data_IF_779956701333
#
_entry.id   IF_779956701333
#
_cell.length_a   1.000
_cell.length_b   1.000
_cell.length_c   1.000
_cell.angle_alpha   90.00
_cell.angle_beta   90.00
_cell.angle_gamma   90.00
#
_symmetry.space_group_name_H-M   'P 1'
#
loop_
_entity.id
_entity.type
_entity.pdbx_description
1 polymer ?
#
# COMPACT_ATOMS: atom_id res chain seq x y z
N UNK A 1 14.13 0.02 -18.56
CA UNK A 1 13.80 1.73 -18.85
C UNK A 1 12.68 2.37 -18.02
N UNK A 2 11.56 1.77 -17.86
CA UNK A 2 10.46 2.66 -17.04
C UNK A 2 11.02 2.73 -15.56
N UNK A 3 11.42 1.86 -14.48
CA UNK A 3 11.74 1.84 -13.36
C UNK A 3 12.59 3.32 -13.39
N UNK A 4 13.71 3.36 -14.32
CA UNK A 4 14.99 4.47 -14.42
C UNK A 4 14.24 5.57 -14.70
N UNK A 5 13.30 6.28 -15.08
CA UNK A 5 12.80 7.34 -16.06
C UNK A 5 11.76 7.56 -14.59
N UNK A 6 10.91 6.63 -13.82
CA UNK A 6 10.46 7.19 -12.32
C UNK A 6 11.27 7.31 -11.48
N UNK A 7 12.25 6.48 -11.37
CA UNK A 7 13.20 7.25 -10.58
C UNK A 7 13.81 8.79 -10.42
N UNK A 8 14.02 8.80 -12.08
CA UNK A 8 14.58 10.57 -12.04
C UNK A 8 13.20 11.22 -12.14
N UNK A 9 11.91 11.46 -12.37
CA UNK A 9 11.20 12.10 -12.14
C UNK A 9 10.92 12.34 -10.79
N UNK A 10 10.72 11.33 -9.71
CA UNK A 10 10.79 11.56 -8.40
C UNK A 10 11.95 12.03 -7.85
N UNK A 11 13.05 11.92 -7.90
CA UNK A 11 13.96 12.95 -7.36
C UNK A 11 13.78 14.65 -8.05
N UNK A 12 13.84 14.80 -9.38
CA UNK A 12 13.54 16.23 -9.96
C UNK A 12 11.98 16.67 -8.80
N UNK A 13 11.22 15.94 -8.78
CA UNK A 13 10.07 16.53 -7.79
C UNK A 13 10.65 16.81 -6.87
N UNK A 14 11.39 16.01 -6.08
CA UNK A 14 12.25 16.24 -4.54
C UNK A 14 12.89 17.37 -4.34
N UNK A 15 14.03 17.37 -5.59
CA UNK A 15 14.90 18.58 -5.61
C UNK A 15 14.10 19.85 -5.85
N UNK A 16 13.02 20.07 -6.67
CA UNK A 16 12.31 21.11 -7.08
C UNK A 16 11.58 21.68 -5.22
N UNK A 17 11.09 20.82 -4.66
CA UNK A 17 10.20 20.63 -3.72
C UNK A 17 11.54 21.32 -2.71
N UNK A 18 12.67 20.87 -2.93
CA UNK A 18 13.60 21.24 -1.42
C UNK A 18 13.83 22.82 -2.06
N UNK A 19 14.17 22.64 -3.48
CA UNK A 19 14.68 24.54 -3.55
C UNK A 19 13.50 25.16 -3.64
N UNK A 20 12.28 25.28 -3.82
CA UNK A 20 11.37 25.98 -3.29
C UNK A 20 11.13 26.31 -1.65
N UNK A 21 11.16 25.15 -0.64
CA UNK A 21 11.28 25.49 0.38
C UNK A 21 12.72 26.41 1.01
N UNK A 22 13.47 25.92 0.57
CA UNK A 22 14.97 26.89 0.60
C UNK A 22 14.60 28.13 0.36
N UNK A 23 14.04 28.66 -0.74
CA UNK A 23 13.73 29.93 -1.40
C UNK A 23 12.92 30.53 -0.07
N UNK A 24 11.62 30.30 -0.04
CA UNK A 24 10.34 30.35 0.85
C UNK A 24 11.41 30.97 1.85
N UNK A 25 12.01 29.87 2.61
CA UNK A 25 12.74 30.18 3.52
C UNK A 25 13.63 31.18 4.04
N UNK A 26 14.28 31.07 3.19
CA UNK A 26 15.58 32.15 2.69
C UNK A 26 14.81 34.00 2.58
N UNK A 27 13.78 34.38 1.80
CA UNK A 27 13.36 35.27 1.40
C UNK A 27 12.50 35.81 2.56
N UNK A 28 12.10 34.51 3.79
CA UNK A 28 11.01 34.79 4.85
C UNK A 28 12.54 35.27 5.78
N UNK A 29 13.59 34.79 5.87
CA UNK A 29 14.66 35.95 6.61
C UNK A 29 15.14 36.38 6.13
N UNK A 30 15.22 37.06 5.01
CA UNK A 30 15.64 38.18 4.20
C UNK A 30 14.29 39.83 4.91
N UNK A 31 13.53 39.43 4.71
CA UNK A 31 12.10 40.18 5.25
C UNK A 31 12.11 40.46 6.55
N UNK A 32 12.28 39.75 7.29
CA UNK A 32 12.66 39.54 8.58
C UNK A 32 14.29 40.44 9.44
N UNK A 33 14.72 40.52 8.87
CA UNK A 33 15.94 40.87 8.60
C UNK A 33 16.16 42.72 8.02
N UNK A 34 15.39 42.73 6.73
CA UNK A 34 14.79 44.12 6.33
C UNK A 34 14.23 44.94 7.69
N UNK A 35 12.95 44.22 8.19
CA UNK A 35 11.97 44.67 8.81
C UNK A 35 12.97 45.31 9.98
N UNK A 36 13.30 44.60 10.90
CA UNK A 36 13.93 44.86 12.27
C UNK A 36 15.01 46.22 11.60
N UNK A 37 16.13 45.91 10.27
CA UNK A 37 16.97 47.02 9.66
C UNK A 37 15.99 48.36 9.99
N UNK A 38 14.99 48.53 9.32
CA UNK A 38 14.05 49.35 9.10
C UNK A 38 13.62 50.33 10.64
N UNK A 39 13.02 48.91 11.29
CA UNK A 39 12.75 49.90 12.93
C UNK A 39 13.67 50.32 13.53
N UNK A 40 15.00 50.06 13.49
CA UNK A 40 16.20 50.89 14.26
C UNK A 40 16.49 51.97 13.25
N UNK A 41 16.47 51.97 12.18
CA UNK A 41 16.57 53.27 11.42
C UNK A 41 15.38 54.67 11.59
N UNK A 42 14.65 53.73 12.02
CA UNK A 42 13.42 54.62 12.45
C UNK A 42 13.46 55.12 13.72
N UNK A 43 13.98 54.32 14.83
CA UNK A 43 14.58 54.42 16.12
C UNK A 43 15.37 55.75 16.30
N UNK A 44 16.55 55.40 15.72
CA UNK A 44 17.77 56.38 15.45
C UNK A 44 17.23 57.86 14.45
N UNK A 45 16.28 57.86 13.80
CA UNK A 45 16.09 58.65 12.98
C UNK A 45 15.09 59.94 13.98
N UNK A 46 14.22 59.14 14.47
CA UNK A 46 13.37 59.44 15.70
C UNK A 46 14.47 60.39 16.64
N UNK A 47 15.16 59.29 17.32
CA UNK A 47 16.28 59.77 18.25
C UNK A 47 16.95 61.39 17.80
N UNK A 48 17.55 61.26 17.02
CA UNK A 48 18.03 62.62 15.89
C UNK A 48 17.54 63.53 16.23
N UNK A 49 15.99 63.56 15.92
CA UNK A 49 15.13 64.81 16.14
C UNK A 49 15.19 65.60 17.75
N UNK A 50 15.09 64.64 18.36
CA UNK A 50 14.76 64.97 19.49
C UNK A 50 15.70 66.09 20.40
N UNK A 51 15.49 67.52 20.65
CA UNK A 51 16.12 68.34 21.57
C UNK A 51 16.84 68.43 22.90
N UNK A 52 18.14 67.96 22.99
CA UNK A 52 18.46 67.67 23.93
C UNK A 52 18.06 68.02 25.41
N UNK A 53 17.95 69.65 25.30
CA UNK A 53 17.59 70.83 26.36
C UNK A 53 16.05 70.34 26.64
N UNK A 54 15.61 69.77 25.95
CA UNK A 54 14.14 69.41 26.62
C UNK A 54 14.02 68.75 28.10
N UNK A 55 12.76 69.39 28.71
CA UNK A 55 12.76 68.84 30.29
C UNK A 55 12.42 67.52 30.68
N UNK A 56 11.78 67.12 29.12
CA UNK A 56 11.15 65.46 28.54
C UNK A 56 12.05 64.66 28.12
N UNK A 57 13.39 65.19 27.58
CA UNK A 57 14.44 64.52 26.77
C UNK A 57 15.04 63.09 27.11
N UNK A 58 14.71 62.71 28.28
CA UNK A 58 14.53 60.97 28.92
C UNK A 58 13.44 60.14 28.34
N UNK A 59 12.32 60.87 29.20
CA UNK A 59 11.26 60.36 28.96
C UNK A 59 11.11 59.89 27.16
N UNK A 60 11.39 60.63 26.71
CA UNK A 60 10.88 60.13 25.23
C UNK A 60 11.67 59.58 24.91
N UNK A 61 13.34 59.66 24.92
CA UNK A 61 14.53 58.51 24.31
C UNK A 61 13.76 57.02 25.18
N UNK A 62 13.13 57.03 26.11
CA UNK A 62 12.86 55.75 26.84
C UNK A 62 11.28 55.09 25.96
N UNK A 63 10.68 56.33 25.71
CA UNK A 63 9.29 55.69 24.77
C UNK A 63 10.11 55.25 23.35
N UNK A 64 11.07 55.45 23.01
CA UNK A 64 11.27 55.42 21.52
C UNK A 64 11.88 54.30 21.47
N UNK A 65 13.11 54.04 22.50
CA UNK A 65 13.76 52.72 22.60
C UNK A 65 12.40 51.52 22.87
N UNK A 66 11.48 51.90 24.36
CA UNK A 66 10.31 50.70 24.29
C UNK A 66 9.10 50.58 22.63
N UNK A 67 9.11 51.57 22.19
CA UNK A 67 8.33 51.41 20.83
C UNK A 67 9.15 50.15 20.19
N UNK A 68 10.51 50.39 19.91
CA UNK A 68 11.66 49.42 19.04
C UNK A 68 11.43 48.40 19.66
N UNK A 69 11.65 48.32 20.44
CA UNK A 69 11.48 46.62 21.06
C UNK A 69 10.53 45.96 21.31
N UNK A 70 9.12 46.76 21.50
CA UNK A 70 8.03 46.02 21.28
C UNK A 70 8.12 46.02 19.39
N UNK A 71 8.00 46.61 18.83
CA UNK A 71 7.61 46.13 17.27
C UNK A 71 8.99 45.15 16.69
N UNK A 72 10.18 45.14 17.13
CA UNK A 72 10.96 43.53 17.43
C UNK A 72 10.45 42.11 17.99
N UNK A 73 9.61 42.37 18.92
CA UNK A 73 9.41 41.17 19.73
C UNK A 73 7.95 41.28 18.95
N UNK A 74 6.87 42.09 17.94
CA UNK A 74 5.93 41.39 17.55
C UNK A 74 6.43 40.90 16.31
N UNK A 75 7.59 41.50 15.74
CA UNK A 75 8.60 40.94 14.70
C UNK A 75 8.86 39.58 14.47
N UNK A 76 9.44 38.84 15.83
CA UNK A 76 10.13 38.02 16.01
C UNK A 76 9.10 36.65 16.28
N UNK A 77 7.84 37.69 17.13
CA UNK A 77 6.68 36.59 17.54
C UNK A 77 5.45 36.08 15.91
N UNK A 78 5.62 36.79 15.56
CA UNK A 78 4.85 37.09 13.97
C UNK A 78 5.99 36.02 13.12
N UNK A 79 7.30 36.46 12.82
CA UNK A 79 8.20 35.89 11.71
C UNK A 79 7.94 34.03 12.25
N UNK A 80 7.85 33.86 13.77
CA UNK A 80 8.17 32.53 13.60
C UNK A 80 7.33 31.41 14.06
N UNK A 81 6.12 32.23 13.73
CA UNK A 81 4.61 31.42 13.38
C UNK A 81 4.61 31.27 12.19
N UNK A 82 5.19 32.21 11.21
CA UNK A 82 4.94 31.85 9.75
C UNK A 82 6.22 31.02 9.57
N UNK A 83 7.17 30.86 10.39
CA UNK A 83 8.00 30.10 10.16
C UNK A 83 7.56 28.54 10.42
N UNK A 84 6.95 28.24 11.59
CA UNK A 84 6.15 27.08 11.92
C UNK A 84 5.30 26.60 11.18
N UNK A 85 4.01 27.44 10.84
CA UNK A 85 3.61 26.94 9.34
C UNK A 85 3.51 26.38 8.57
N UNK A 86 5.10 27.29 7.88
CA UNK A 86 5.45 26.56 6.34
C UNK A 86 6.34 25.20 6.62
N UNK A 87 7.11 25.10 8.04
CA UNK A 87 7.69 23.94 8.46
C UNK A 87 6.52 22.50 8.38
N UNK A 88 5.60 23.16 9.07
CA UNK A 88 4.58 21.66 9.18
C UNK A 88 3.77 22.21 8.32
N UNK A 89 3.16 22.35 7.34
CA UNK A 89 3.08 22.67 6.11
C UNK A 89 3.72 21.97 4.57
N UNK A 90 5.29 22.01 4.94
CA UNK A 90 5.82 21.55 4.00
C UNK A 90 6.10 19.74 4.46
N UNK A 91 6.42 19.61 5.87
CA UNK A 91 6.20 18.21 6.57
C UNK A 91 4.65 17.62 5.62
N UNK A 92 3.50 18.30 6.04
CA UNK A 92 2.39 17.38 5.48
C UNK A 92 2.22 17.06 4.00
N UNK A 93 2.65 18.01 3.52
CA UNK A 93 3.01 17.95 2.06
C UNK A 93 3.67 16.91 0.98
N UNK A 94 4.65 16.94 2.07
CA UNK A 94 6.16 16.19 1.89
C UNK A 94 5.39 14.26 1.99
N UNK A 95 5.24 14.57 2.91
CA UNK A 95 4.26 12.75 3.35
C UNK A 95 3.42 12.91 2.52
N UNK A 96 2.50 13.09 2.16
CA UNK A 96 1.15 13.42 1.61
C UNK A 96 1.76 12.52 0.03
N UNK A 97 2.89 13.54 -0.41
CA UNK A 97 2.84 13.10 -1.52
C UNK A 97 3.45 11.70 -1.94
N UNK A 98 4.23 11.43 -0.90
CA UNK A 98 5.55 10.06 -0.75
C UNK A 98 4.36 9.09 -0.67
N UNK A 99 3.15 9.04 -0.22
CA UNK A 99 2.09 8.29 0.07
C UNK A 99 1.69 7.74 -1.16
N UNK A 100 0.92 9.02 -1.57
CA UNK A 100 0.61 9.13 -3.18
C UNK A 100 1.08 8.05 -4.03
N UNK A 101 2.67 8.55 -4.38
CA UNK A 101 3.63 7.57 -5.42
C UNK A 101 3.88 6.54 -4.95
N UNK A 102 3.33 5.83 -3.24
CA UNK A 102 3.74 4.43 -2.78
C UNK A 102 2.85 3.66 -3.44
N UNK A 103 1.65 4.42 -3.37
CA UNK A 103 -0.18 4.06 -3.45
C UNK A 103 0.24 3.61 -5.45
N UNK A 104 0.52 4.95 -6.04
CA UNK A 104 0.18 4.72 -7.28
C UNK A 104 1.31 3.67 -7.96
N UNK A 105 2.37 3.58 -7.38
CA UNK A 105 3.05 2.53 -7.28
C UNK A 105 3.21 1.18 -7.08
N UNK A 106 2.42 0.70 -6.07
CA UNK A 106 1.30 -0.61 -6.15
C UNK A 106 0.52 -0.59 -6.82
N UNK A 107 -0.79 0.21 -6.68
CA UNK A 107 -1.65 -0.17 -8.26
C UNK A 107 -0.80 -0.32 -9.39
N UNK A 108 -0.37 0.31 -10.10
CA UNK A 108 0.46 -0.30 -11.45
C UNK A 108 1.27 -1.80 -11.26
N UNK A 109 1.65 -1.97 -10.24
CA UNK A 109 2.14 -3.27 -9.93
C UNK A 109 1.56 -4.17 -10.19
N UNK A 110 -0.12 -4.04 -9.24
CA UNK A 110 -0.38 -4.80 -9.10
C UNK A 110 -1.24 -5.16 -10.64
N UNK A 111 -1.90 -4.03 -11.45
CA UNK A 111 -2.01 -4.09 -12.76
C UNK A 111 -1.06 -4.98 -13.81
N UNK A 112 0.38 -4.45 -13.16
CA UNK A 112 1.21 -5.60 -14.49
C UNK A 112 0.79 -7.23 -13.78
N UNK A 113 1.04 -7.20 -12.23
CA UNK A 113 0.70 -8.65 -12.05
C UNK A 113 -0.84 -9.27 -12.58
N UNK A 114 -1.72 -8.75 -12.97
CA UNK A 114 -2.76 -9.30 -13.25
C UNK A 114 -3.05 -9.16 -14.67
N UNK A 115 -2.24 -8.34 -15.48
CA UNK A 115 -1.85 -8.32 -16.65
C UNK A 115 -1.16 -9.75 -17.22
N UNK A 116 -0.43 -9.98 -16.37
CA UNK A 116 0.20 -11.13 -16.80
C UNK A 116 -0.41 -12.72 -16.53
N UNK A 117 -1.23 -12.37 -14.81
CA UNK A 117 -1.68 -14.17 -14.68
C UNK A 117 -2.95 -14.30 -15.89
N UNK A 118 -3.72 -13.29 -16.55
CA UNK A 118 -4.78 -13.25 -17.25
C UNK A 118 -4.46 -13.82 -18.43
N UNK A 119 -3.22 -13.15 -19.07
CA UNK A 119 -2.17 -13.38 -20.08
C UNK A 119 -1.80 -15.38 -20.47
N UNK A 120 -1.68 -15.85 -19.39
CA UNK A 120 -1.29 -17.16 -19.29
C UNK A 120 -1.97 -17.96 -19.43
N UNK A 121 -3.46 -17.94 -18.74
CA UNK A 121 -4.60 -18.88 -19.28
C UNK A 121 -5.19 -18.74 -20.40
N UNK A 122 -5.40 -17.00 -21.04
CA UNK A 122 -5.97 -17.32 -22.25
C UNK A 122 -4.96 -17.54 -23.47
N UNK A 123 -3.73 -17.79 -23.27
CA UNK A 123 -2.57 -18.40 -24.15
C UNK A 123 -2.67 -20.12 -24.34
N UNK A 124 -3.11 -20.61 -23.25
CA UNK A 124 -2.80 -21.67 -22.94
C UNK A 124 -4.55 -22.10 -23.81
N UNK A 125 -5.38 -21.34 -23.50
CA UNK A 125 -6.71 -21.97 -24.14
C UNK A 125 -6.74 -21.66 -25.60
N UNK A 126 -6.36 -20.48 -25.82
CA UNK A 126 -6.08 -20.31 -27.14
C UNK A 126 -5.39 -21.23 -28.06
N UNK A 127 -3.87 -21.51 -27.69
CA UNK A 127 -3.03 -22.80 -28.07
C UNK A 127 -4.34 -24.40 -28.42
N UNK A 128 -4.69 -24.63 -26.66
CA UNK A 128 -5.67 -25.44 -27.12
C UNK A 128 -7.04 -25.55 -28.61
N UNK A 129 -7.39 -24.37 -28.09
CA UNK A 129 -8.30 -24.46 -29.12
C UNK A 129 -7.64 -24.27 -30.52
N UNK A 130 -6.86 -23.82 -31.35
CA UNK A 130 -5.97 -23.65 -32.62
C UNK A 130 -5.17 -25.30 -32.86
N UNK A 131 -5.06 -26.01 -31.72
CA UNK A 131 -4.44 -27.16 -31.80
C UNK A 131 -5.65 -27.99 -32.44
N UNK A 132 -6.41 -27.79 -31.89
CA UNK A 132 -7.87 -28.88 -32.47
C UNK A 132 -8.19 -28.59 -33.69
N UNK A 133 -8.50 -26.98 -33.87
CA UNK A 133 -8.72 -26.19 -35.19
C UNK A 133 -7.40 -26.56 -36.94
N UNK A 134 -6.46 -26.89 -36.01
CA UNK A 134 -5.86 -27.11 -37.58
C UNK A 134 -4.80 -28.71 -37.28
N UNK A 135 -5.47 -29.71 -36.99
CA UNK A 135 -4.85 -30.81 -36.35
C UNK A 135 -5.87 -32.11 -36.28
N UNK A 136 -5.60 -32.83 -36.95
CA UNK A 136 -6.70 -33.91 -37.23
C UNK A 136 -6.11 -34.72 -36.00
N UNK A 137 -6.80 -34.64 -34.67
CA UNK A 137 -6.72 -35.56 -33.42
C UNK A 137 -7.27 -36.93 -33.35
N UNK A 138 -7.04 -37.82 -32.26
CA UNK A 138 -8.14 -38.82 -32.17
C UNK A 138 -9.07 -38.10 -30.82
N UNK A 139 -10.24 -38.75 -30.76
CA UNK A 139 -11.29 -38.50 -29.86
C UNK A 139 -10.68 -38.21 -28.29
N UNK A 140 -9.70 -39.03 -28.06
CA UNK A 140 -9.43 -38.59 -26.30
C UNK A 140 -8.29 -37.61 -26.08
N UNK A 141 -7.57 -37.56 -27.35
CA UNK A 141 -6.95 -36.16 -27.62
C UNK A 141 -7.53 -35.26 -27.50
N UNK A 142 -8.96 -35.04 -28.52
CA UNK A 142 -9.50 -33.72 -28.75
C UNK A 142 -9.99 -33.69 -27.28
N UNK A 143 -10.67 -34.42 -26.92
CA UNK A 143 -11.32 -34.43 -25.57
C UNK A 143 -10.83 -33.89 -24.05
N UNK A 144 -8.91 -34.50 -24.15
CA UNK A 144 -8.03 -33.43 -23.51
C UNK A 144 -8.17 -32.16 -23.62
N UNK A 145 -8.05 -31.39 -24.64
CA UNK A 145 -7.81 -30.27 -25.31
C UNK A 145 -8.59 -29.68 -24.61
N UNK A 146 -9.63 -29.75 -24.98
CA UNK A 146 -11.02 -29.10 -24.82
C UNK A 146 -11.68 -29.07 -22.90
N UNK A 147 -11.09 -30.26 -22.33
CA UNK A 147 -11.12 -29.96 -20.83
C UNK A 147 -10.12 -29.60 -20.45
N UNK A 148 -8.72 -29.17 -20.70
CA UNK A 148 -7.83 -28.30 -20.69
C UNK A 148 -8.40 -26.81 -20.74
N UNK A 149 -8.79 -26.67 -21.87
CA UNK A 149 -9.26 -25.21 -22.05
C UNK A 149 -10.35 -24.86 -21.39
N UNK A 150 -11.62 -26.18 -21.01
CA UNK A 150 -12.61 -25.39 -19.81
C UNK A 150 -11.81 -25.06 -18.55
N UNK A 151 -10.86 -25.86 -17.94
CA UNK A 151 -10.07 -25.65 -17.09
C UNK A 151 -9.48 -24.09 -16.95
N UNK A 152 -8.73 -24.14 -17.76
CA UNK A 152 -7.75 -22.56 -17.77
C UNK A 152 -9.08 -21.50 -17.93
N UNK A 153 -10.53 -21.76 -18.40
CA UNK A 153 -11.16 -20.86 -18.97
C UNK A 153 -12.52 -20.49 -17.84
N UNK A 154 -12.33 -21.65 -16.61
CA UNK A 154 -13.28 -21.44 -15.34
C UNK A 154 -12.36 -20.84 -14.36
N UNK A 155 -10.66 -21.16 -14.39
CA UNK A 155 -9.60 -20.40 -13.58
C UNK A 155 -9.30 -18.92 -13.83
N UNK A 156 -9.83 -18.61 -14.95
CA UNK A 156 -10.12 -16.83 -15.66
C UNK A 156 -10.81 -16.41 -15.03
N UNK A 157 -12.45 -17.42 -15.11
CA UNK A 157 -13.58 -16.30 -14.26
C UNK A 157 -13.20 -16.29 -12.66
N UNK A 158 -12.74 -17.12 -11.82
CA UNK A 158 -12.49 -17.68 -10.63
C UNK A 158 -11.50 -15.92 -10.33
N UNK A 159 -9.95 -16.29 -11.24
CA UNK A 159 -9.83 -14.44 -11.07
C UNK A 159 -10.35 -13.49 -11.37
N UNK A 160 -11.02 -13.06 -12.04
CA UNK A 160 -11.93 -12.13 -12.56
C UNK A 160 -12.95 -11.57 -11.26
N UNK A 161 -13.12 -12.77 -10.63
CA UNK A 161 -14.84 -12.24 -9.52
C UNK A 161 -13.55 -12.45 -8.66
N UNK A 162 -12.42 -12.62 -8.23
CA UNK A 162 -11.43 -12.19 -7.06
C UNK A 162 -11.16 -11.25 -7.12
N UNK A 163 -10.62 -10.34 -8.27
CA UNK A 163 -10.27 -9.34 -8.48
C UNK A 163 -11.84 -8.19 -8.20
N UNK A 164 -12.93 -8.71 -8.65
CA UNK A 164 -13.63 -7.59 -8.45
C UNK A 164 -14.00 -7.51 -6.95
N UNK A 165 -14.17 -8.92 -6.20
CA UNK A 165 -14.80 -9.16 -4.79
C UNK A 165 -13.24 -7.96 -4.62
N UNK A 166 -12.37 -8.19 -4.04
CA UNK A 166 -10.98 -7.46 -3.52
C UNK A 166 -11.49 -5.54 -4.08
N UNK A 167 -11.50 -5.47 -5.39
CA UNK A 167 -12.07 -3.90 -5.24
C UNK A 167 -13.02 -3.65 -4.56
N UNK A 168 -14.54 -4.66 -4.54
CA UNK A 168 -15.14 -3.92 -3.92
C UNK A 168 -15.21 -3.70 -1.92
N UNK A 169 -14.29 -5.00 -1.73
CA UNK A 169 -13.68 -4.52 -0.36
C UNK A 169 -13.06 -3.44 -0.35
N UNK A 170 -11.88 -3.09 -0.84
CA UNK A 170 -11.22 -1.78 -1.13
C UNK A 170 -11.95 -0.55 -1.53
N UNK A 171 -13.26 -0.61 -1.69
CA UNK A 171 -13.63 0.70 -2.00
C UNK A 171 -14.77 0.74 -1.24
N UNK A 172 -15.01 -0.44 -0.07
CA UNK A 172 -15.63 -0.13 0.97
C UNK A 172 -17.46 -0.17 0.71
N UNK A 173 -17.55 -0.89 0.09
CA UNK A 173 -19.12 -1.07 -1.12
C UNK A 173 -18.99 -2.71 -0.76
N UNK A 174 -18.40 -3.14 -0.52
CA UNK A 174 -18.67 -4.87 0.19
C UNK A 174 -19.35 -4.81 1.75
N UNK A 175 -20.25 -5.69 1.28
CA UNK A 175 -21.03 -5.52 2.79
C UNK A 175 -21.22 -7.10 3.45
N UNK A 176 -19.76 -7.55 4.61
CA UNK A 176 -20.16 -9.10 4.96
C UNK A 176 -21.30 -9.59 5.83
N UNK A 177 -21.69 -10.80 4.99
CA UNK A 177 -22.72 -11.09 5.32
C UNK A 177 -22.17 -11.89 6.78
N UNK A 178 -22.05 -11.45 7.93
CA UNK A 178 -22.09 -12.46 9.07
C UNK A 178 -22.78 -13.61 9.31
N UNK A 179 -22.72 -14.69 9.26
CA UNK A 179 -23.47 -16.01 9.82
C UNK A 179 -22.35 -16.96 10.56
N UNK A 180 -23.21 -18.05 11.09
CA UNK A 180 -22.62 -18.97 12.16
C UNK A 180 -22.07 -19.86 10.73
N UNK A 181 -21.03 -20.25 10.60
CA UNK A 181 -20.59 -21.05 9.37
C UNK A 181 -19.45 -22.50 10.13
N UNK A 182 -20.02 -23.64 9.82
CA UNK A 182 -18.96 -24.76 10.26
C UNK A 182 -17.46 -24.50 8.96
N UNK A 183 -16.79 -24.11 10.09
CA UNK A 183 -15.42 -24.52 9.15
C UNK A 183 -14.64 -25.46 9.19
N UNK A 184 -14.85 -26.24 9.71
CA UNK A 184 -14.88 -27.77 9.64
C UNK A 184 -14.89 -27.83 8.28
N UNK A 185 -16.49 -28.03 7.98
CA UNK A 185 -16.98 -28.60 6.55
C UNK A 185 -16.22 -27.78 5.36
N UNK A 186 -16.49 -26.28 5.77
CA UNK A 186 -16.04 -25.18 4.51
C UNK A 186 -14.44 -25.38 4.04
N UNK A 187 -13.24 -26.41 5.51
CA UNK A 187 -12.08 -26.68 4.96
C UNK A 187 -12.31 -28.25 3.91
N UNK A 188 -12.98 -28.93 4.72
CA UNK A 188 -13.21 -30.27 3.85
C UNK A 188 -13.53 -30.00 2.50
N UNK A 189 -14.64 -29.35 2.07
CA UNK A 189 -15.06 -28.62 0.94
C UNK A 189 -13.66 -28.23 0.10
N UNK A 190 -12.88 -27.29 0.56
CA UNK A 190 -11.84 -26.75 -0.27
C UNK A 190 -10.70 -27.91 -0.21
N UNK A 191 -10.69 -28.64 0.81
CA UNK A 191 -9.97 -29.71 0.46
C UNK A 191 -9.61 -30.78 -0.75
N UNK A 192 -10.72 -31.31 -0.56
CA UNK A 192 -11.45 -32.26 -0.89
C UNK A 192 -11.65 -31.59 -3.53
N UNK A 193 -11.87 -30.01 -3.39
CA UNK A 193 -11.62 -29.50 -4.34
C UNK A 193 -10.69 -29.76 -4.58
N UNK A 194 -9.49 -29.03 -3.66
CA UNK A 194 -8.48 -29.03 -4.64
C UNK A 194 -7.63 -30.40 -4.92
N UNK A 195 -7.80 -31.35 -3.83
CA UNK A 195 -7.38 -32.98 -4.30
C UNK A 195 -7.76 -33.68 -6.15
N UNK A 196 -9.13 -32.61 -6.35
CA UNK A 196 -9.67 -33.44 -7.68
C UNK A 196 -9.18 -32.60 -8.44
N UNK A 197 -8.75 -31.49 -8.33
CA UNK A 197 -8.03 -30.36 -9.41
C UNK A 197 -6.30 -30.52 -9.33
N UNK A 198 -5.98 -31.25 -8.31
CA UNK A 198 -4.24 -31.87 -8.06
C UNK A 198 -4.54 -33.11 -7.81
N UNK A 199 -4.65 -34.20 -8.87
CA UNK A 199 -4.68 -35.35 -8.24
C UNK A 199 -3.13 -36.47 -8.03
N UNK A 200 -1.98 -35.53 -8.51
CA UNK A 200 -0.87 -35.82 -8.11
C UNK A 200 -0.22 -35.32 -6.79
N UNK A 201 -0.83 -34.12 -6.57
CA UNK A 201 -0.69 -33.85 -5.34
C UNK A 201 -0.86 -34.30 -3.94
N UNK A 202 -0.18 -34.70 -3.30
CA UNK A 202 -0.37 -35.57 -1.82
C UNK A 202 -0.58 -34.53 -0.83
N UNK A 203 -2.24 -34.50 -0.46
CA UNK A 203 -2.95 -33.41 0.68
C UNK A 203 -3.59 -33.98 1.74
N UNK A 204 -2.77 -33.97 2.78
CA UNK A 204 -3.26 -34.81 3.99
C UNK A 204 -4.24 -34.09 4.96
N UNK A 205 -5.20 -34.08 5.66
CA UNK A 205 -5.89 -33.18 6.03
C UNK A 205 -6.10 -33.93 7.74
N UNK A 206 -6.41 -32.85 8.81
CA UNK A 206 -6.68 -33.14 10.25
C UNK A 206 -7.80 -31.97 10.75
N UNK A 207 -8.96 -32.27 10.41
CA UNK A 207 -10.27 -31.64 10.32
C UNK A 207 -10.81 -32.02 11.63
N UNK A 208 -10.73 -30.85 12.79
CA UNK A 208 -11.58 -30.91 14.34
C UNK A 208 -13.09 -31.29 13.99
N UNK A 209 -13.76 -31.72 14.07
CA UNK A 209 -14.99 -31.79 13.45
C UNK A 209 -16.09 -30.73 14.59
N UNK A 210 -17.24 -30.44 14.38
CA UNK A 210 -17.78 -29.41 15.44
C UNK A 210 -17.11 -27.64 15.45
N UNK A 211 -16.14 -27.30 14.54
CA UNK A 211 -15.44 -25.86 14.60
C UNK A 211 -16.59 -25.00 13.86
N UNK A 212 -17.07 -24.09 14.83
CA UNK A 212 -18.19 -22.69 14.17
C UNK A 212 -17.38 -21.78 14.55
N UNK A 213 -17.55 -21.32 13.10
CA UNK A 213 -16.96 -19.59 13.30
C UNK A 213 -17.98 -18.60 12.82
N UNK A 214 -17.93 -17.00 13.47
CA UNK A 214 -18.60 -16.14 13.01
C UNK A 214 -18.40 -15.52 11.74
N UNK A 215 -18.72 -15.47 10.59
CA UNK A 215 -18.16 -14.82 9.44
C UNK A 215 -18.92 -14.67 8.15
N UNK A 216 -18.12 -14.23 7.51
CA UNK A 216 -18.82 -14.15 5.94
C UNK A 216 -18.29 -15.44 5.23
N UNK A 217 -19.08 -16.16 4.92
CA UNK A 217 -18.83 -17.92 4.24
C UNK A 217 -17.93 -17.44 3.43
N UNK A 218 -17.99 -16.06 1.98
CA UNK A 218 -17.14 -15.97 0.41
C UNK A 218 -15.85 -15.85 1.03
N UNK A 219 -15.81 -15.24 1.89
CA UNK A 219 -14.56 -14.67 2.52
C UNK A 219 -13.75 -15.63 2.88
N UNK A 220 -14.28 -16.28 3.83
CA UNK A 220 -13.33 -17.31 4.57
C UNK A 220 -13.24 -18.65 3.60
N UNK A 221 -14.07 -19.17 2.58
CA UNK A 221 -13.90 -19.87 1.08
C UNK A 221 -12.74 -19.04 0.63
N UNK A 222 -12.83 -17.52 0.07
CA UNK A 222 -11.81 -17.68 -0.47
C UNK A 222 -10.51 -17.65 0.31
N UNK A 223 -10.32 -17.00 1.72
CA UNK A 223 -8.98 -17.30 2.49
C UNK A 223 -8.51 -18.63 2.56
N UNK A 224 -9.41 -19.32 2.58
CA UNK A 224 -8.33 -20.94 3.11
C UNK A 224 -8.26 -21.45 1.20
N UNK A 225 -8.92 -21.47 0.21
CA UNK A 225 -8.83 -21.48 -1.13
C UNK A 225 -7.09 -20.80 -1.42
N UNK A 226 -7.11 -19.72 -1.10
CA UNK A 226 -5.61 -19.20 -1.55
C UNK A 226 -4.63 -19.60 -0.68
N UNK A 227 -4.42 -19.78 0.39
CA UNK A 227 -3.79 -20.34 0.98
C UNK A 227 -3.64 -21.87 0.57
N UNK A 228 -4.92 -22.80 0.63
CA UNK A 228 -4.75 -23.91 -0.11
C UNK A 228 -3.06 -24.44 -1.02
N UNK A 229 -4.33 -23.18 -2.36
CA UNK A 229 -3.28 -22.85 -3.64
C UNK A 229 -2.09 -22.49 -3.39
N UNK A 230 -1.64 -21.54 -2.47
CA UNK A 230 -0.46 -21.27 -2.23
C UNK A 230 0.59 -22.31 -1.62
N UNK A 231 0.18 -22.86 -0.92
CA UNK A 231 0.66 -23.99 -0.37
C UNK A 231 1.16 -25.08 -1.61
N UNK A 232 0.10 -25.56 -2.59
CA UNK A 232 0.35 -26.53 -3.30
C UNK A 232 1.86 -25.89 -4.54
N UNK A 233 1.18 -24.75 -4.73
CA UNK A 233 2.29 -23.72 -5.86
C UNK A 233 3.44 -23.86 -5.57
N UNK A 234 3.83 -23.63 -4.28
CA UNK A 234 5.10 -23.37 -4.10
C UNK A 234 5.82 -24.55 -2.74
N UNK A 235 5.07 -25.76 -2.53
CA UNK A 235 5.61 -27.09 -2.54
C UNK A 235 6.31 -27.44 -3.42
N UNK A 236 7.18 -28.33 -2.79
CA UNK A 236 8.56 -29.06 -3.81
C UNK A 236 7.44 -30.58 -4.05
N UNK A 237 7.65 -30.89 -5.45
CA UNK A 237 6.81 -31.71 -6.29
C UNK A 237 7.10 -32.83 -5.68
N UNK A 238 5.76 -33.60 -5.17
CA UNK A 238 6.04 -34.94 -4.19
C UNK A 238 5.74 -34.57 -2.62
N UNK A 239 5.69 -33.36 -2.81
CA UNK A 239 5.95 -33.32 -0.63
C UNK A 239 4.41 -33.16 -0.18
N UNK A 240 4.05 -33.68 1.03
CA UNK A 240 2.48 -33.44 0.98
C UNK A 240 2.51 -31.81 1.96
N UNK A 241 1.21 -31.44 1.36
CA UNK A 241 0.50 -29.94 2.27
C UNK A 241 -0.49 -30.69 2.86
N UNK A 242 -0.14 -30.16 4.14
CA UNK A 242 -0.50 -30.77 5.51
C UNK A 242 -1.76 -29.76 5.90
N UNK A 243 -2.68 -29.69 5.67
CA UNK A 243 -4.34 -29.08 6.10
C UNK A 243 -5.05 -28.97 7.55
N UNK A 244 -4.91 -28.14 8.74
CA UNK A 244 -4.64 -29.10 9.95
C UNK A 244 -5.80 -27.56 10.78
N UNK A 245 -7.30 -28.45 11.06
CA UNK A 245 -8.03 -26.98 11.79
C UNK A 245 -8.35 -28.00 13.11
N UNK A 246 -8.03 -27.04 14.45
CA UNK A 246 -8.56 -26.91 15.54
C UNK A 246 -8.80 -26.54 16.61
N UNK A 247 -9.64 -26.30 17.84
CA UNK A 247 -9.66 -25.61 18.63
C UNK A 247 -8.60 -25.09 19.45
N UNK A 248 -8.17 -24.00 19.50
CA UNK A 248 -7.22 -23.26 20.80
C UNK A 248 -7.57 -22.76 21.29
N UNK A 249 -8.28 -23.05 22.81
CA UNK A 249 -8.83 -22.29 23.46
C UNK A 249 -10.33 -21.95 23.35
N UNK A 250 -10.21 -20.69 23.34
CA UNK A 250 -11.15 -19.77 22.80
C UNK A 250 -11.24 -19.56 21.48
N UNK A 251 -9.79 -19.72 20.98
CA UNK A 251 -10.07 -19.09 19.55
C UNK A 251 -9.89 -20.64 18.72
N UNK A 252 -9.98 -20.33 17.10
CA UNK A 252 -9.85 -21.94 16.64
C UNK A 252 -8.35 -21.26 15.09
N UNK A 253 -7.61 -22.26 15.32
CA UNK A 253 -6.59 -22.50 14.10
C UNK A 253 -6.95 -23.33 13.07
N UNK A 254 -6.80 -22.71 12.01
CA UNK A 254 -6.38 -23.55 11.14
C UNK A 254 -4.87 -23.14 10.47
N UNK A 255 -4.09 -24.37 10.50
CA UNK A 255 -2.57 -24.38 9.61
C UNK A 255 -2.19 -24.83 8.45
N UNK A 256 -2.43 -24.62 7.38
CA UNK A 256 -1.85 -24.80 6.35
C UNK A 256 -0.46 -24.88 5.76
N UNK A 257 0.12 -25.84 5.79
CA UNK A 257 1.60 -26.31 5.47
C UNK A 257 2.28 -27.23 4.57
N UNK A 258 2.84 -26.21 4.05
CA UNK A 258 3.63 -26.95 3.09
C UNK A 258 5.10 -27.31 3.07
N UNK A 259 5.84 -27.66 2.12
CA UNK A 259 7.21 -28.13 2.19
C UNK A 259 8.37 -27.24 0.96
N UNK A 260 7.98 -25.90 0.85
CA UNK A 260 8.61 -25.32 0.00
C UNK A 260 9.83 -24.26 0.37
N UNK A 261 10.36 -23.36 -0.35
CA UNK A 261 11.57 -22.71 -0.16
C UNK A 261 11.60 -21.81 0.80
N UNK A 262 10.01 -21.56 1.44
CA UNK A 262 9.96 -20.87 2.45
C UNK A 262 10.02 -19.27 2.38
N UNK A 263 9.92 -18.43 2.88
CA UNK A 263 10.01 -17.40 2.84
C UNK A 263 10.70 -16.49 4.10
N UNK A 264 11.88 -15.65 3.59
CA UNK A 264 12.80 -14.93 4.33
C UNK A 264 11.94 -13.93 5.38
N UNK A 265 12.86 -13.80 6.64
CA UNK A 265 12.48 -13.25 7.28
C UNK A 265 11.83 -11.53 7.15
N UNK A 266 12.35 -11.03 6.43
CA UNK A 266 12.51 -9.54 6.35
C UNK A 266 10.81 -9.46 4.95
N UNK A 267 10.78 -10.31 4.47
CA UNK A 267 9.46 -10.32 3.72
C UNK A 267 8.15 -10.61 4.70
N UNK A 268 8.40 -11.51 5.30
CA UNK A 268 7.32 -12.14 6.18
C UNK A 268 6.28 -10.98 6.45
N UNK A 269 6.95 -9.57 6.87
CA UNK A 269 5.77 -8.58 7.05
C UNK A 269 5.06 -7.95 5.65
N UNK A 270 5.86 -8.22 4.60
CA UNK A 270 5.29 -7.34 3.32
C UNK A 270 4.63 -8.73 2.35
N UNK A 271 4.61 -9.87 2.66
CA UNK A 271 3.61 -10.68 2.25
C UNK A 271 2.18 -10.30 2.58
N UNK A 272 1.40 -9.66 3.58
CA UNK A 272 0.49 -9.23 3.82
C UNK A 272 0.05 -7.69 3.06
N UNK A 273 1.19 -7.15 2.46
CA UNK A 273 0.91 -5.73 1.54
C UNK A 273 0.26 -5.87 0.69
N UNK A 274 -0.94 -4.97 0.38
CA UNK A 274 -1.42 -5.11 -0.98
C UNK A 274 -0.39 -5.12 -1.87
N UNK A 275 -0.44 -6.35 -3.23
CA UNK A 275 0.36 -6.29 -4.37
C UNK A 275 1.50 -6.61 -3.63
N UNK A 276 2.45 -6.99 -2.99
CA UNK A 276 3.64 -7.23 -2.68
C UNK A 276 3.37 -8.40 -3.55
N UNK A 277 4.61 -8.98 -3.91
CA UNK A 277 5.19 -10.26 -4.53
C UNK A 277 6.39 -10.40 -3.89
N UNK A 278 6.78 -12.05 -3.27
CA UNK A 278 7.77 -12.12 -2.77
C UNK A 278 8.74 -12.45 -3.54
N UNK A 279 9.87 -12.22 -4.33
CA UNK A 279 11.03 -12.45 -5.06
C UNK A 279 10.99 -11.98 -6.40
N UNK A 280 9.88 -10.95 -7.14
CA UNK A 280 10.32 -9.35 -7.72
C UNK A 280 11.19 -8.41 -7.64
#
# INVERSE_FOLDING_TARGET
>A
MASLYKRKKLTVITIVYWFLLTYIVTALIFWFLSLVRQSTQMSEYKLLQLKKDAPDYSARVNEIEDEERRKIAQYIGEGSTFLLLILVGAVFVYQATRRQILLTTQQQNFMMAITHELKTPIAVTKLNIETLLKRKLEETQQQKLLNNALQESNRLNDLCDNILLASQIDSGNYLPDKEMISLGKLVEESTAYFKALFPYQRIEESIEEDVYVKGDRLLLQLAVNNLIENAIKYSEKQKPVTVVLQKSGAAVQLQIKDQGKGIAQKEKKKIFEKFYRAGD
#
